data_IF_732328549390
#
_entry.id   IF_732328549390
#
_cell.length_a   1.000
_cell.length_b   1.000
_cell.length_c   1.000
_cell.angle_alpha   90.00
_cell.angle_beta   90.00
_cell.angle_gamma   90.00
#
_symmetry.space_group_name_H-M   'P 1'
#
loop_
_entity.id
_entity.type
_entity.pdbx_description
1 polymer ?
#
# COMPACT_ATOMS: atom_id res chain seq x y z
N UNK A 1 0.08 -54.93 -33.51
CA UNK A 1 -0.94 -54.49 -34.52
C UNK A 1 -1.34 -53.48 -33.42
N UNK A 2 -0.70 -52.21 -33.81
CA UNK A 2 -0.89 -51.04 -32.87
C UNK A 2 -2.19 -50.37 -33.83
N UNK A 3 -2.67 -49.36 -32.71
CA UNK A 3 -3.79 -48.51 -32.89
C UNK A 3 -3.36 -47.43 -32.13
N UNK A 4 -2.76 -46.07 -33.23
CA UNK A 4 -2.12 -45.32 -32.83
C UNK A 4 -3.46 -43.89 -32.96
N UNK A 5 -3.74 -43.33 -32.02
CA UNK A 5 -4.63 -41.84 -32.43
C UNK A 5 -3.82 -40.61 -31.52
N UNK A 6 -3.85 -40.10 -32.67
CA UNK A 6 -3.06 -38.71 -32.41
C UNK A 6 -3.80 -37.49 -31.56
N UNK A 7 -2.97 -36.97 -30.45
CA UNK A 7 -3.38 -35.56 -29.67
C UNK A 7 -3.20 -34.73 -30.61
N UNK A 8 -3.83 -34.05 -31.42
CA UNK A 8 -3.57 -32.73 -32.24
C UNK A 8 -3.42 -31.43 -30.96
N UNK A 9 -2.48 -30.14 -30.98
CA UNK A 9 -2.26 -29.04 -30.33
C UNK A 9 -2.64 -28.07 -31.17
N UNK A 10 -3.13 -26.97 -30.49
CA UNK A 10 -3.82 -25.59 -31.44
C UNK A 10 -2.77 -25.09 -30.18
N UNK A 11 -1.61 -24.64 -31.60
CA UNK A 11 -0.97 -23.34 -31.40
C UNK A 11 -1.69 -21.69 -31.51
N UNK A 12 -1.17 -21.11 -30.91
CA UNK A 12 -1.26 -19.97 -30.51
C UNK A 12 -1.16 -18.97 -31.65
N UNK A 13 -2.27 -18.27 -32.32
CA UNK A 13 -1.65 -17.43 -33.33
C UNK A 13 -2.50 -16.12 -33.56
N UNK A 14 -1.03 -15.08 -32.78
CA UNK A 14 -1.72 -13.49 -32.68
C UNK A 14 -0.89 -12.82 -34.10
N UNK A 15 -2.03 -12.43 -34.59
CA UNK A 15 -1.98 -10.62 -35.41
C UNK A 15 -3.25 -9.87 -35.30
N UNK A 16 -2.57 -8.64 -35.39
CA UNK A 16 -2.95 -7.47 -35.80
C UNK A 16 -4.05 -6.88 -37.13
N UNK A 17 -4.82 -6.51 -37.75
CA UNK A 17 -5.30 -4.79 -37.61
C UNK A 17 -6.34 -4.83 -38.46
N UNK A 18 -7.38 -3.85 -37.73
CA UNK A 18 -7.46 -2.23 -38.26
C UNK A 18 -8.63 -1.95 -37.63
N UNK A 19 -8.68 -0.86 -36.92
CA UNK A 19 -9.69 0.69 -36.76
C UNK A 19 -10.87 0.61 -36.96
N UNK A 20 -11.52 1.09 -35.92
CA UNK A 20 -12.87 1.65 -36.40
C UNK A 20 -13.05 3.04 -35.16
N UNK A 21 -13.47 4.12 -35.33
CA UNK A 21 -13.48 5.04 -34.30
C UNK A 21 -14.99 5.62 -33.95
N UNK A 22 -14.77 6.29 -32.53
CA UNK A 22 -16.17 6.65 -32.11
C UNK A 22 -15.28 7.90 -31.30
N UNK A 23 -16.07 9.01 -31.74
CA UNK A 23 -15.95 10.32 -30.71
C UNK A 23 -16.51 10.41 -29.28
N UNK A 24 -15.71 10.61 -28.30
CA UNK A 24 -16.56 11.69 -27.35
C UNK A 24 -15.73 12.67 -27.02
N UNK A 25 -16.32 13.78 -27.11
CA UNK A 25 -15.50 15.41 -26.99
C UNK A 25 -15.68 15.72 -25.52
N UNK A 26 -14.28 15.44 -25.13
CA UNK A 26 -13.65 15.84 -23.44
C UNK A 26 -12.69 16.88 -24.21
N UNK A 27 -12.20 18.18 -23.68
CA UNK A 27 -11.40 19.10 -24.13
C UNK A 27 -9.98 18.13 -24.01
N UNK A 28 -9.53 18.26 -25.21
CA UNK A 28 -8.78 18.12 -25.62
C UNK A 28 -7.17 18.67 -25.35
N UNK A 29 -6.62 18.60 -24.04
CA UNK A 29 -5.48 18.72 -23.43
C UNK A 29 -4.43 18.76 -24.36
N UNK A 30 -3.90 19.47 -25.15
CA UNK A 30 -3.06 19.86 -26.08
C UNK A 30 -1.89 18.39 -25.47
N UNK A 31 -1.16 17.75 -26.45
CA UNK A 31 -0.33 16.91 -26.71
C UNK A 31 0.98 17.99 -26.04
N UNK A 32 1.12 19.10 -26.62
CA UNK A 32 2.06 20.34 -26.19
C UNK A 32 1.79 20.66 -24.81
N UNK A 33 1.17 20.89 -24.09
CA UNK A 33 0.95 21.11 -23.15
C UNK A 33 0.80 20.34 -21.88
N UNK A 34 1.01 18.90 -22.17
CA UNK A 34 1.34 17.53 -21.75
C UNK A 34 2.84 17.25 -21.50
N UNK A 35 3.53 17.98 -22.83
CA UNK A 35 5.35 17.82 -22.93
C UNK A 35 5.59 19.15 -22.68
N UNK A 36 5.30 20.41 -22.05
CA UNK A 36 5.13 21.07 -21.53
C UNK A 36 5.40 21.17 -20.16
N UNK A 37 4.60 20.05 -19.41
CA UNK A 37 4.57 20.03 -18.02
C UNK A 37 5.41 18.83 -17.29
N UNK A 38 5.71 17.82 -18.56
CA UNK A 38 6.75 17.04 -18.49
C UNK A 38 7.97 17.55 -18.68
N UNK A 39 8.19 18.29 -18.98
CA UNK A 39 9.48 19.18 -19.43
C UNK A 39 9.87 20.06 -17.96
N UNK A 40 8.55 20.55 -17.26
CA UNK A 40 8.77 21.35 -16.01
C UNK A 40 8.77 20.56 -14.80
N UNK A 41 8.71 19.03 -15.06
CA UNK A 41 9.23 17.78 -14.24
C UNK A 41 10.10 17.29 -14.37
N UNK A 42 10.68 17.14 -15.64
CA UNK A 42 11.99 16.81 -15.62
C UNK A 42 13.18 17.61 -15.67
N UNK A 43 12.86 19.09 -15.27
CA UNK A 43 13.70 20.15 -14.65
C UNK A 43 14.16 20.00 -13.23
N UNK A 44 14.09 18.97 -12.61
CA UNK A 44 14.70 18.50 -11.19
C UNK A 44 15.95 17.78 -11.71
N UNK A 45 16.44 17.21 -12.82
CA UNK A 45 18.02 17.04 -12.97
C UNK A 45 19.07 17.75 -12.92
N UNK A 46 19.35 18.42 -12.03
CA UNK A 46 20.11 19.19 -11.33
C UNK A 46 21.66 18.62 -12.02
N UNK A 47 22.03 19.73 -12.58
CA UNK A 47 23.25 20.27 -13.33
C UNK A 47 24.66 19.33 -12.02
N UNK A 48 25.11 18.17 -13.35
CA UNK A 48 26.00 17.22 -12.27
C UNK A 48 27.19 17.81 -12.44
N UNK A 49 27.54 19.17 -12.52
CA UNK A 49 28.35 19.98 -13.02
C UNK A 49 29.15 20.99 -11.10
N UNK A 50 27.89 20.98 -10.34
CA UNK A 50 27.84 21.84 -9.19
C UNK A 50 28.43 20.90 -8.07
N UNK A 51 29.55 20.92 -7.39
CA UNK A 51 30.19 20.17 -5.87
C UNK A 51 28.66 19.66 -5.15
N UNK A 52 28.06 20.82 -5.18
CA UNK A 52 27.29 20.94 -3.54
C UNK A 52 26.13 19.76 -3.92
N UNK A 53 25.81 18.81 -3.14
CA UNK A 53 24.54 18.04 -2.93
C UNK A 53 23.05 18.86 -2.54
N UNK A 54 22.31 18.66 -3.54
CA UNK A 54 21.05 19.71 -3.87
C UNK A 54 20.08 19.25 -2.51
N UNK A 55 19.90 19.95 -1.05
CA UNK A 55 19.47 19.72 -0.07
C UNK A 55 17.70 20.26 -0.22
N UNK A 56 16.66 19.45 0.16
CA UNK A 56 15.65 19.99 0.14
C UNK A 56 15.28 20.74 1.47
N UNK A 57 13.99 21.91 1.51
CA UNK A 57 13.96 22.81 2.78
C UNK A 57 13.95 21.84 4.03
N UNK A 58 15.28 22.55 4.97
CA UNK A 58 14.85 21.48 6.12
C UNK A 58 15.85 20.45 6.08
N UNK A 59 16.35 19.79 4.76
CA UNK A 59 17.11 18.88 4.47
C UNK A 59 18.53 19.13 5.16
N UNK A 60 19.13 18.42 6.07
CA UNK A 60 20.64 18.77 6.82
C UNK A 60 21.37 17.40 6.54
N UNK A 61 22.50 17.67 6.14
CA UNK A 61 23.38 16.74 6.17
C UNK A 61 24.08 16.28 7.51
N UNK A 62 23.99 14.97 7.78
CA UNK A 62 24.40 14.51 9.39
C UNK A 62 26.08 13.98 9.52
N UNK A 63 26.15 13.41 8.73
CA UNK A 63 27.28 13.03 8.50
C UNK A 63 28.41 12.58 6.57
N UNK A 64 29.38 12.56 6.34
CA UNK A 64 30.17 12.24 4.81
C UNK A 64 31.42 11.89 5.68
N UNK A 65 31.80 10.63 4.82
CA UNK A 65 32.22 9.96 4.61
C UNK A 65 33.25 10.22 2.94
N UNK A 66 34.31 10.29 2.74
CA UNK A 66 35.22 10.20 1.88
C UNK A 66 35.65 8.94 1.93
N UNK A 67 36.32 8.28 0.51
CA UNK A 67 36.89 7.20 0.08
C UNK A 67 35.69 5.74 0.17
N UNK A 68 34.62 5.60 0.40
CA UNK A 68 33.82 5.15 0.40
C UNK A 68 33.64 4.34 -0.87
N UNK A 69 33.81 3.15 -1.03
CA UNK A 69 33.65 2.18 -2.12
C UNK A 69 32.41 1.09 -2.57
N UNK A 70 31.74 1.70 -2.96
CA UNK A 70 30.16 1.10 -3.65
C UNK A 70 30.53 -0.69 -4.52
N UNK A 71 30.03 -1.23 -3.80
CA UNK A 71 30.61 -2.08 -4.58
C UNK A 71 29.27 -3.14 -5.30
N UNK A 72 28.99 -2.33 -6.65
CA UNK A 72 27.99 -2.13 -7.78
C UNK A 72 28.00 -3.69 -8.27
N UNK A 73 26.61 -4.34 -8.35
CA UNK A 73 26.75 -5.92 -9.27
C UNK A 73 26.89 -5.68 -10.44
N UNK A 74 26.73 -4.69 -11.12
CA UNK A 74 26.78 -4.36 -12.65
C UNK A 74 27.99 -3.96 -13.29
N UNK A 75 28.34 -2.97 -12.41
CA UNK A 75 29.62 -2.31 -13.43
C UNK A 75 31.22 -2.15 -12.17
N UNK A 76 30.78 -3.55 -11.35
CA UNK A 76 32.19 -3.75 -10.00
C UNK A 76 32.09 -2.31 -9.17
N UNK A 77 33.84 -2.23 -8.85
CA UNK A 77 33.90 -1.38 -7.44
C UNK A 77 33.72 0.07 -7.81
N UNK A 78 32.92 0.74 -7.20
CA UNK A 78 33.43 1.97 -7.55
C UNK A 78 33.25 2.94 -6.24
N UNK A 79 34.64 4.02 -6.00
CA UNK A 79 35.41 4.35 -4.87
C UNK A 79 34.21 5.85 -5.55
N UNK A 80 34.08 6.41 -3.89
CA UNK A 80 33.34 7.88 -3.73
C UNK A 80 33.28 8.68 -2.45
N UNK A 81 32.47 9.53 -2.37
CA UNK A 81 31.59 10.07 -1.44
C UNK A 81 30.31 9.60 -0.86
N UNK A 82 29.80 9.04 0.36
CA UNK A 82 29.04 8.89 0.94
C UNK A 82 28.07 9.82 1.88
N UNK A 83 27.42 10.37 1.64
CA UNK A 83 26.66 11.41 2.81
C UNK A 83 25.62 11.13 3.51
N UNK A 84 25.22 11.48 4.45
CA UNK A 84 23.68 10.75 5.24
C UNK A 84 23.18 12.55 5.92
N UNK A 85 21.74 12.65 5.01
CA UNK A 85 20.93 13.31 5.57
C UNK A 85 20.25 12.83 6.72
N UNK A 86 19.20 13.65 7.40
CA UNK A 86 17.95 13.92 7.83
C UNK A 86 17.15 12.79 7.02
N UNK A 87 16.86 13.31 5.57
CA UNK A 87 16.15 12.12 4.59
C UNK A 87 16.78 11.30 3.67
N UNK A 88 17.48 11.41 3.08
CA UNK A 88 18.24 10.37 2.41
C UNK A 88 19.69 9.85 2.65
N UNK A 89 20.42 8.82 2.20
CA UNK A 89 21.54 8.11 1.80
C UNK A 89 22.05 8.74 0.49
N UNK A 90 23.06 9.59 0.04
CA UNK A 90 23.36 9.87 -1.20
C UNK A 90 25.04 9.63 -1.47
N UNK A 91 25.46 8.40 -2.32
CA UNK A 91 26.68 8.20 -2.75
C UNK A 91 27.03 8.75 -4.31
N UNK A 92 28.25 9.51 -4.18
CA UNK A 92 28.67 9.85 -5.76
C UNK A 92 30.05 9.63 -5.63
N UNK A 93 30.50 9.33 -7.14
CA UNK A 93 31.79 9.30 -7.56
C UNK A 93 32.07 9.83 -8.53
N UNK A 94 33.17 10.95 -8.69
CA UNK A 94 33.16 12.14 -9.51
C UNK A 94 34.64 11.79 -10.46
N UNK A 95 34.81 10.47 -10.37
CA UNK A 95 36.37 10.17 -10.99
C UNK A 95 35.74 9.38 -12.73
N UNK A 96 34.57 9.54 -12.72
CA UNK A 96 33.67 8.56 -13.71
C UNK A 96 33.10 9.83 -14.49
N UNK A 97 32.64 9.37 -15.84
CA UNK A 97 32.31 10.33 -16.85
C UNK A 97 31.16 9.01 -17.74
N UNK A 98 29.77 9.53 -17.54
CA UNK A 98 29.24 10.48 -16.43
C UNK A 98 29.47 10.45 -15.08
N UNK A 99 29.58 11.06 -14.47
CA UNK A 99 29.02 11.04 -12.64
C UNK A 99 28.06 9.92 -12.41
N UNK A 100 28.67 8.71 -11.51
CA UNK A 100 28.02 8.03 -10.86
C UNK A 100 27.33 8.61 -9.55
N UNK A 101 26.56 8.44 -9.75
CA UNK A 101 25.35 8.95 -8.09
C UNK A 101 24.00 8.13 -7.89
N UNK A 102 23.97 7.75 -6.37
CA UNK A 102 23.20 7.08 -6.08
C UNK A 102 22.38 7.60 -4.80
N UNK A 103 20.98 7.86 -4.98
CA UNK A 103 20.21 8.73 -4.15
C UNK A 103 19.12 7.64 -3.52
N UNK A 104 19.00 7.72 -2.52
CA UNK A 104 18.59 6.70 -1.31
C UNK A 104 17.44 7.51 -0.43
N UNK A 105 16.30 7.81 -0.39
CA UNK A 105 14.81 8.25 0.86
C UNK A 105 15.63 7.26 1.73
N UNK A 106 15.83 7.78 3.08
CA UNK A 106 16.25 6.68 4.41
C UNK A 106 15.30 5.67 4.69
N UNK A 107 13.95 6.64 4.56
CA UNK A 107 12.45 5.63 4.77
C UNK A 107 12.39 4.26 3.42
N UNK A 108 12.96 4.24 2.77
CA UNK A 108 13.34 3.39 1.60
C UNK A 108 14.24 2.03 2.46
N UNK A 109 15.03 2.17 3.25
CA UNK A 109 15.53 1.40 3.66
C UNK A 109 14.97 0.12 4.96
N UNK A 110 15.14 -0.89 4.47
CA UNK A 110 15.05 -2.10 5.37
C UNK A 110 15.75 -2.35 6.62
N UNK A 111 17.11 -2.62 5.86
CA UNK A 111 18.01 -2.77 6.83
C UNK A 111 19.14 -2.61 6.71
N UNK A 112 20.12 -2.11 7.69
CA UNK A 112 21.28 -1.76 7.43
C UNK A 112 22.14 -2.80 8.50
N UNK A 113 23.60 -3.56 7.97
CA UNK A 113 23.63 -4.11 8.56
C UNK A 113 25.66 -4.33 8.30
N UNK A 114 26.56 -4.46 9.63
CA UNK A 114 28.01 -5.14 9.17
C UNK A 114 28.01 -6.27 8.61
N UNK A 115 28.50 -6.30 7.75
CA UNK A 115 28.90 -7.88 6.92
C UNK A 115 30.45 -8.26 7.21
N UNK A 116 30.80 -8.99 7.49
CA UNK A 116 32.13 -9.62 8.30
C UNK A 116 32.97 -8.62 9.12
N UNK A 117 34.07 -9.57 10.25
CA UNK A 117 35.07 -8.43 10.60
C UNK A 117 35.85 -7.35 9.53
N UNK A 118 36.24 -7.02 10.52
CA UNK A 118 37.31 -5.51 9.78
C UNK A 118 37.78 -6.13 9.17
N UNK A 119 38.73 -6.37 7.91
CA UNK A 119 39.78 -6.93 7.18
C UNK A 119 40.90 -6.32 7.76
N UNK A 120 41.90 -7.22 7.71
CA UNK A 120 43.80 -6.88 8.09
C UNK A 120 43.98 -5.62 8.02
N UNK A 121 43.53 -4.62 6.77
CA UNK A 121 43.62 -3.76 6.07
C UNK A 121 42.78 -2.58 7.12
N UNK A 122 41.84 -2.80 7.97
CA UNK A 122 40.68 -2.41 8.49
C UNK A 122 40.00 -1.71 7.79
N UNK A 123 39.56 -2.40 6.88
CA UNK A 123 37.75 -2.34 6.20
C UNK A 123 36.88 -2.99 6.19
N UNK A 124 36.08 -2.06 6.69
CA UNK A 124 34.58 -2.61 6.98
C UNK A 124 33.14 -2.66 5.70
N UNK A 125 32.94 -3.51 5.75
CA UNK A 125 31.62 -3.41 4.80
C UNK A 125 30.35 -3.55 5.49
N UNK A 126 29.59 -2.88 5.15
CA UNK A 126 27.98 -2.72 5.10
C UNK A 126 26.80 -2.91 3.96
N UNK A 127 26.51 -4.14 4.18
CA UNK A 127 24.92 -3.63 3.76
C UNK A 127 23.97 -3.48 3.41
N UNK A 128 23.23 -2.81 2.96
CA UNK A 128 21.69 -1.95 2.64
C UNK A 128 20.90 -2.81 2.58
N UNK A 129 19.88 -3.35 2.51
CA UNK A 129 18.64 -3.84 2.13
C UNK A 129 17.28 -2.86 2.33
N UNK A 130 17.35 -2.54 0.44
CA UNK A 130 16.44 -1.24 0.07
C UNK A 130 14.41 -2.50 0.40
N UNK A 131 13.59 -1.49 0.62
CA UNK A 131 12.04 -1.84 0.52
C UNK A 131 11.72 -1.97 -0.85
N UNK A 132 12.88 -1.19 -2.14
CA UNK A 132 12.35 -1.34 -3.39
C UNK A 132 13.30 -3.02 -4.36
N UNK A 133 13.45 -3.70 -3.18
CA UNK A 133 14.23 -5.12 -4.08
C UNK A 133 15.35 -4.97 -4.20
N UNK A 134 16.39 -3.59 -3.77
CA UNK A 134 17.53 -3.10 -4.03
C UNK A 134 18.39 -3.94 -3.09
N UNK A 135 19.32 -4.61 -3.24
CA UNK A 135 20.66 -4.57 -1.97
C UNK A 135 21.88 -3.78 -2.61
N UNK A 136 22.69 -3.16 -1.59
CA UNK A 136 23.30 -2.71 -1.70
C UNK A 136 24.82 -2.54 -1.24
N UNK A 137 26.24 -2.83 -1.29
CA UNK A 137 27.16 -3.19 -0.55
C UNK A 137 28.18 -2.18 -0.38
N UNK A 138 28.79 -1.02 0.66
CA UNK A 138 29.77 -0.42 0.51
C UNK A 138 30.82 -1.00 1.42
N UNK A 139 32.20 -0.44 1.64
CA UNK A 139 33.05 -0.93 2.03
C UNK A 139 33.77 0.25 2.51
N UNK A 140 34.49 0.46 3.79
CA UNK A 140 35.06 1.87 4.36
C UNK A 140 35.91 1.75 5.14
N UNK A 141 37.06 2.57 5.44
CA UNK A 141 38.06 2.41 6.24
C UNK A 141 37.38 3.01 7.98
N UNK A 142 37.34 1.79 8.88
CA UNK A 142 37.38 2.51 10.15
C UNK A 142 37.56 3.64 10.57
N UNK A 143 36.85 4.40 11.17
CA UNK A 143 37.89 5.56 12.00
C UNK A 143 39.06 5.24 12.74
N UNK A 144 40.41 6.29 12.56
CA UNK A 144 41.09 5.66 13.63
C UNK A 144 40.96 5.61 14.76
N UNK A 145 39.96 7.05 15.22
CA UNK A 145 39.71 7.66 16.20
C UNK A 145 37.81 6.48 16.57
N UNK A 146 38.50 5.74 17.76
CA UNK A 146 37.48 4.94 18.37
C UNK A 146 35.99 5.98 18.94
N UNK A 147 36.33 7.37 19.61
CA UNK A 147 34.97 7.95 19.85
C UNK A 147 34.45 8.24 18.48
N UNK A 148 34.73 8.58 17.10
CA UNK A 148 34.29 9.04 15.97
C UNK A 148 33.42 7.84 15.50
N UNK A 149 31.67 8.24 15.72
CA UNK A 149 30.68 7.31 15.30
C UNK A 149 31.48 6.78 13.58
N UNK A 150 31.14 6.22 12.80
CA UNK A 150 30.87 5.55 11.73
C UNK A 150 29.76 6.22 10.78
N UNK A 151 30.07 6.78 9.77
CA UNK A 151 28.33 7.51 8.85
C UNK A 151 27.40 6.17 8.99
N UNK A 152 28.13 4.82 8.93
CA UNK A 152 26.95 3.70 9.00
C UNK A 152 26.18 3.70 10.51
N UNK A 153 26.84 4.04 11.64
CA UNK A 153 25.97 4.41 12.82
C UNK A 153 25.03 5.30 13.07
N UNK A 154 25.70 7.00 12.32
CA UNK A 154 24.83 7.98 11.61
C UNK A 154 23.47 7.40 11.05
N UNK A 155 23.54 6.67 9.72
CA UNK A 155 22.72 5.93 8.86
C UNK A 155 21.97 5.43 9.70
N UNK A 156 22.14 4.32 10.55
CA UNK A 156 21.14 3.75 11.39
C UNK A 156 20.72 4.17 12.64
N UNK A 157 20.87 5.55 12.68
CA UNK A 157 20.26 6.41 13.84
C UNK A 157 19.18 7.05 12.92
N UNK A 158 19.18 7.93 11.89
CA UNK A 158 18.87 8.04 10.75
C UNK A 158 17.72 7.83 10.28
N UNK A 159 17.84 6.42 9.58
CA UNK A 159 17.59 5.53 8.75
C UNK A 159 16.30 4.98 9.43
N UNK A 160 16.01 4.99 10.88
CA UNK A 160 14.98 4.12 11.77
C UNK A 160 14.48 5.08 12.88
N UNK A 161 14.11 6.72 12.25
CA UNK A 161 14.02 7.80 13.53
C UNK A 161 13.13 7.36 14.21
N UNK A 162 11.84 6.27 14.20
CA UNK A 162 11.16 6.08 15.44
C UNK A 162 11.57 5.23 16.49
N UNK A 163 12.52 4.09 16.24
CA UNK A 163 13.56 3.66 16.88
C UNK A 163 14.56 4.10 17.68
N UNK A 164 14.78 5.35 17.04
CA UNK A 164 15.98 6.45 17.95
C UNK A 164 14.94 7.25 18.48
N UNK A 165 13.71 7.32 18.79
CA UNK A 165 12.91 8.52 19.22
C UNK A 165 13.28 9.29 18.61
N UNK A 166 12.67 9.51 17.40
CA UNK A 166 12.98 11.36 16.37
C UNK A 166 11.99 11.09 15.40
N UNK A 167 11.97 12.11 15.11
CA UNK A 167 10.57 13.00 14.23
C UNK A 167 11.13 11.83 12.85
N UNK A 168 9.87 11.52 11.94
CA UNK A 168 9.71 11.49 10.44
C UNK A 168 10.24 12.67 9.82
N UNK A 169 10.99 12.61 8.77
CA UNK A 169 11.22 13.79 7.90
C UNK A 169 9.89 14.25 7.89
N UNK A 170 9.27 13.78 7.00
CA UNK A 170 7.88 14.25 6.88
C UNK A 170 7.19 15.42 7.60
N UNK A 171 7.25 15.68 9.09
CA UNK A 171 7.46 16.37 10.19
C UNK A 171 8.00 17.46 9.81
N UNK A 172 9.59 17.58 9.46
CA UNK A 172 10.66 18.24 9.07
C UNK A 172 10.40 19.49 7.95
N UNK A 173 9.80 18.52 6.58
CA UNK A 173 9.68 19.15 5.54
C UNK A 173 8.82 20.31 5.32
N UNK A 174 9.69 21.34 4.18
CA UNK A 174 8.87 22.82 4.63
C UNK A 174 8.83 23.09 3.19
N UNK A 175 8.73 21.88 1.79
CA UNK A 175 8.50 22.14 0.65
C UNK A 175 7.12 22.93 0.75
N UNK A 176 6.62 24.08 -0.21
CA UNK A 176 5.58 24.85 -0.40
C UNK A 176 4.93 23.82 -1.44
N UNK A 177 3.51 23.50 -2.30
CA UNK A 177 3.35 23.21 -3.61
C UNK A 177 2.20 24.08 -3.70
N UNK A 178 1.93 24.30 -5.26
CA UNK A 178 0.75 25.23 -5.41
C UNK A 178 -0.91 24.57 -4.74
N UNK A 179 -0.79 23.65 -4.16
CA UNK A 179 -1.86 22.59 -4.47
C UNK A 179 -1.56 21.93 -3.18
N UNK A 180 -2.75 21.71 -1.96
CA UNK A 180 -2.50 21.31 -0.93
C UNK A 180 -3.67 19.79 -1.18
N UNK A 181 -2.80 19.03 -1.00
CA UNK A 181 -2.72 17.59 -1.29
C UNK A 181 -3.83 16.92 0.03
N UNK A 182 -3.73 17.78 1.00
CA UNK A 182 -4.68 17.19 2.32
C UNK A 182 -6.39 17.28 2.07
N UNK A 183 -6.52 18.22 0.93
CA UNK A 183 -7.88 18.89 0.50
C UNK A 183 -8.39 18.17 -0.61
N UNK A 184 -7.40 17.55 -1.40
CA UNK A 184 -8.07 16.06 -2.36
C UNK A 184 -9.12 15.30 -2.02
N UNK A 185 -9.20 15.14 -0.99
CA UNK A 185 -10.42 14.01 -0.76
C UNK A 185 -11.38 14.59 0.53
N UNK A 186 -12.62 14.98 0.00
CA UNK A 186 -13.79 15.24 0.87
C UNK A 186 -14.46 13.84 1.26
N UNK A 187 -14.94 13.05 2.16
CA UNK A 187 -15.49 12.45 2.44
C UNK A 187 -17.09 12.55 1.46
N UNK A 188 -17.71 13.66 2.46
CA UNK A 188 -19.15 13.94 1.56
C UNK A 188 -19.35 14.83 0.71
N UNK A 189 -18.22 15.14 -0.12
CA UNK A 189 -18.07 15.38 -1.87
C UNK A 189 -18.04 13.95 -2.53
N UNK A 190 -17.33 13.25 -2.25
CA UNK A 190 -17.65 11.64 -2.61
C UNK A 190 -18.63 10.98 -2.56
N UNK A 191 -19.53 10.87 -1.83
CA UNK A 191 -20.60 10.06 -1.43
C UNK A 191 -21.26 11.19 -1.50
N UNK A 192 -21.58 12.50 -1.74
CA UNK A 192 -22.47 13.30 -2.85
C UNK A 192 -21.98 12.24 -4.34
N UNK A 193 -20.89 12.25 -4.81
CA UNK A 193 -20.99 12.41 -6.41
C UNK A 193 -21.53 10.67 -6.57
N UNK A 194 -21.53 10.00 -5.65
CA UNK A 194 -22.34 8.70 -5.60
C UNK A 194 -23.97 8.37 -5.40
N UNK A 195 -24.74 9.95 -5.18
CA UNK A 195 -26.08 9.82 -4.97
C UNK A 195 -26.46 10.35 -3.71
N UNK A 196 -25.62 10.10 -2.85
CA UNK A 196 -25.51 9.83 -1.27
C UNK A 196 -25.97 11.03 -0.35
N UNK A 197 -26.73 11.07 0.83
CA UNK A 197 -27.51 10.23 1.37
C UNK A 197 -28.50 9.90 0.59
N UNK A 198 -29.17 9.18 0.56
CA UNK A 198 -30.77 8.99 -0.33
C UNK A 198 -31.62 8.27 0.55
N UNK A 199 -32.81 7.88 0.47
CA UNK A 199 -33.98 6.96 0.80
C UNK A 199 -33.18 5.74 1.43
N UNK A 200 -32.36 5.05 1.11
CA UNK A 200 -32.36 3.62 1.75
C UNK A 200 -30.86 3.86 2.30
N UNK A 201 -29.92 4.64 2.29
CA UNK A 201 -28.49 5.08 3.23
C UNK A 201 -28.62 6.25 3.60
N UNK A 202 -28.31 6.25 5.07
CA UNK A 202 -28.19 7.96 5.65
C UNK A 202 -26.84 7.92 6.34
N UNK A 203 -26.31 8.63 6.54
CA UNK A 203 -24.80 9.18 7.37
C UNK A 203 -24.94 9.25 8.89
N UNK A 204 -24.49 8.20 9.37
CA UNK A 204 -24.55 8.07 10.74
C UNK A 204 -22.74 8.55 10.98
N UNK A 205 -23.15 9.49 12.75
CA UNK A 205 -22.02 10.25 13.47
C UNK A 205 -21.41 9.54 14.43
N UNK A 206 -22.25 8.30 14.30
CA UNK A 206 -21.96 7.78 15.80
C UNK A 206 -20.23 7.50 15.54
N UNK A 207 -19.89 7.59 14.90
CA UNK A 207 -18.10 6.90 14.97
C UNK A 207 -17.32 8.52 14.95
N UNK A 208 -17.91 9.87 14.50
CA UNK A 208 -16.76 10.97 14.52
C UNK A 208 -16.19 11.48 15.74
N UNK A 209 -15.90 10.60 16.88
CA UNK A 209 -15.09 10.81 17.97
C UNK A 209 -14.27 9.27 18.02
N UNK A 210 -14.49 8.39 16.99
CA UNK A 210 -13.94 7.58 17.00
C UNK A 210 -13.99 6.23 17.29
N UNK A 211 -15.33 6.41 18.88
CA UNK A 211 -15.55 5.54 20.11
C UNK A 211 -15.83 4.33 19.24
N UNK A 212 -16.70 4.34 18.24
CA UNK A 212 -17.37 2.95 17.81
C UNK A 212 -16.10 2.18 17.05
N UNK A 213 -14.84 2.81 16.30
CA UNK A 213 -14.16 1.69 15.47
C UNK A 213 -12.97 2.98 15.24
N UNK A 214 -11.92 2.38 16.26
CA UNK A 214 -10.77 3.85 16.00
C UNK A 214 -10.32 3.51 14.30
N UNK A 215 -10.22 2.62 14.04
CA UNK A 215 -9.42 2.16 12.44
C UNK A 215 -10.67 2.46 11.32
N UNK A 216 -11.73 3.10 11.55
CA UNK A 216 -12.93 3.83 10.60
C UNK A 216 -12.66 5.46 10.47
N UNK A 217 -13.57 5.71 9.42
CA UNK A 217 -13.52 7.11 9.29
C UNK A 217 -14.31 7.52 10.38
N UNK A 218 -14.71 8.98 10.24
CA UNK A 218 -15.73 9.45 11.27
C UNK A 218 -16.94 9.29 10.96
N UNK A 219 -17.13 9.71 9.28
CA UNK A 219 -18.24 9.53 9.22
C UNK A 219 -18.61 8.40 8.09
N UNK A 220 -19.82 7.42 8.50
CA UNK A 220 -20.37 6.04 8.11
C UNK A 220 -21.48 6.57 7.20
N UNK A 221 -21.34 5.63 6.24
CA UNK A 221 -22.69 5.48 5.77
C UNK A 221 -23.69 3.90 5.90
N UNK A 222 -24.93 3.72 6.35
CA UNK A 222 -25.54 2.76 6.77
C UNK A 222 -26.78 2.92 6.28
N UNK A 223 -27.68 1.58 6.16
CA UNK A 223 -29.13 2.05 5.99
C UNK A 223 -30.14 2.54 6.90
N UNK A 224 -31.26 3.71 6.11
CA UNK A 224 -31.91 4.44 6.99
C UNK A 224 -32.41 3.92 7.91
N UNK A 225 -33.01 2.51 7.70
CA UNK A 225 -33.98 1.77 8.99
C UNK A 225 -32.62 1.23 10.33
N UNK A 226 -31.71 1.40 10.14
CA UNK A 226 -31.00 1.13 11.19
C UNK A 226 -30.33 1.99 12.34
N UNK A 227 -30.62 2.28 13.26
CA UNK A 227 -30.27 2.78 14.42
C UNK A 227 -28.89 2.73 14.84
N UNK A 228 -27.94 4.22 15.24
CA UNK A 228 -26.86 4.23 15.64
C UNK A 228 -26.70 2.66 17.12
N UNK A 229 -27.84 3.03 17.96
CA UNK A 229 -27.85 1.93 19.42
C UNK A 229 -27.33 0.46 18.87
N UNK A 230 -28.01 0.32 17.47
CA UNK A 230 -28.08 -1.25 16.73
C UNK A 230 -26.48 -1.05 16.24
N UNK A 231 -25.82 -0.38 16.01
CA UNK A 231 -24.85 -0.30 15.13
C UNK A 231 -23.61 -0.73 16.47
N UNK A 232 -24.35 -0.16 17.47
CA UNK A 232 -22.65 -0.40 18.89
C UNK A 232 -22.96 -1.61 19.10
N UNK A 233 -24.55 -2.07 18.96
CA UNK A 233 -24.70 -3.61 19.50
C UNK A 233 -24.12 -4.45 18.02
N UNK A 234 -23.70 -4.13 17.14
CA UNK A 234 -22.96 -4.85 15.83
C UNK A 234 -21.74 -4.58 16.04
N UNK A 235 -20.95 -3.35 16.25
CA UNK A 235 -19.70 -3.14 16.89
C UNK A 235 -18.82 -4.17 17.10
N UNK A 236 -19.72 -4.83 18.30
CA UNK A 236 -19.46 -5.81 19.22
C UNK A 236 -18.88 -7.36 19.15
N UNK A 237 -20.02 -7.45 17.77
CA UNK A 237 -19.96 -8.91 16.99
C UNK A 237 -18.75 -8.97 15.66
N UNK A 238 -18.36 -7.53 15.71
CA UNK A 238 -17.45 -7.52 14.47
C UNK A 238 -16.25 -7.64 14.92
N UNK A 239 -14.99 -7.90 14.63
CA UNK A 239 -13.68 -7.84 14.76
C UNK A 239 -13.56 -6.39 14.53
N UNK A 240 -12.55 -6.03 16.30
CA UNK A 240 -12.46 -4.68 16.55
C UNK A 240 -13.25 -3.45 15.76
N UNK A 241 -14.91 -3.50 16.04
CA UNK A 241 -15.50 -2.94 15.86
C UNK A 241 -16.11 -2.28 14.68
N UNK A 242 -15.62 -2.86 13.36
CA UNK A 242 -15.68 -2.78 12.14
C UNK A 242 -16.43 -2.81 11.33
N UNK A 243 -17.81 -2.56 11.52
CA UNK A 243 -19.14 -2.97 10.89
C UNK A 243 -19.46 -2.61 9.63
N UNK A 244 -20.56 -3.55 9.22
CA UNK A 244 -20.68 -3.35 7.55
C UNK A 244 -20.74 -1.81 7.17
N UNK A 245 -20.40 -1.38 6.05
CA UNK A 245 -20.63 0.31 5.97
C UNK A 245 -20.10 0.25 4.62
N UNK A 246 -20.46 1.37 3.81
CA UNK A 246 -20.97 1.21 2.17
C UNK A 246 -19.88 2.17 1.82
N UNK A 247 -19.38 1.24 0.89
CA UNK A 247 -18.04 2.10 0.16
C UNK A 247 -18.28 2.49 -1.32
N UNK A 248 -19.39 1.74 -1.86
CA UNK A 248 -19.84 2.09 -3.34
C UNK A 248 -21.27 1.74 -3.48
N UNK A 249 -21.68 2.60 -4.61
CA UNK A 249 -23.13 2.18 -4.90
C UNK A 249 -23.41 2.57 -5.96
N UNK A 250 -24.17 1.62 -6.75
CA UNK A 250 -24.37 1.84 -8.28
C UNK A 250 -25.52 2.84 -8.63
N UNK A 251 -25.18 3.53 -9.62
CA UNK A 251 -26.35 4.63 -9.41
C UNK A 251 -27.50 4.82 -10.67
N UNK A 252 -27.57 3.36 -10.98
CA UNK A 252 -28.76 2.68 -11.69
C UNK A 252 -29.91 1.57 -10.77
N UNK A 253 -29.11 0.60 -10.56
CA UNK A 253 -29.43 -0.64 -9.53
C UNK A 253 -29.21 -0.68 -8.41
N UNK A 254 -28.68 0.18 -7.77
CA UNK A 254 -28.51 0.53 -6.36
C UNK A 254 -27.71 -0.87 -5.79
N UNK A 255 -27.06 -1.22 -6.39
CA UNK A 255 -26.36 -2.35 -5.56
C UNK A 255 -25.18 -1.75 -4.96
N UNK A 256 -24.77 -2.17 -3.94
CA UNK A 256 -24.15 -1.55 -2.94
C UNK A 256 -22.55 -2.66 -2.30
N UNK A 257 -21.36 -1.98 -2.75
CA UNK A 257 -20.39 -2.62 -2.19
C UNK A 257 -20.38 -2.06 -0.49
N UNK A 258 -20.19 -3.10 0.01
CA UNK A 258 -20.17 -2.92 1.44
C UNK A 258 -18.87 -3.36 2.18
N UNK A 259 -18.25 -2.54 3.26
CA UNK A 259 -17.29 -3.54 3.67
C UNK A 259 -16.75 -3.88 5.40
N UNK A 260 -16.38 -4.90 5.65
CA UNK A 260 -16.74 -5.14 6.97
C UNK A 260 -15.62 -5.68 7.38
N UNK A 261 -15.60 -6.24 8.87
CA UNK A 261 -14.67 -7.07 9.29
C UNK A 261 -15.18 -9.07 9.53
N UNK A 262 -14.48 -9.99 9.40
CA UNK A 262 -15.40 -10.99 10.22
C UNK A 262 -16.63 -10.71 11.79
N UNK A 263 -17.05 -11.57 11.25
CA UNK A 263 -18.07 -12.02 12.38
C UNK A 263 -17.23 -12.66 14.02
N UNK A 264 -17.93 -12.59 14.74
CA UNK A 264 -17.01 -12.67 16.13
C UNK A 264 -18.20 -14.10 16.65
N UNK A 265 -18.53 -14.91 15.72
CA UNK A 265 -19.71 -16.23 16.16
C UNK A 265 -18.35 -16.99 16.96
N UNK A 266 -17.40 -17.26 16.66
CA UNK A 266 -16.67 -18.67 17.68
C UNK A 266 -16.91 -19.59 18.34
N UNK A 267 -16.17 -20.46 18.06
CA UNK A 267 -16.66 -22.34 18.65
C UNK A 267 -17.77 -22.63 18.83
N UNK A 268 -18.64 -21.34 19.83
CA UNK A 268 -20.14 -21.83 19.96
C UNK A 268 -21.23 -21.58 19.05
N UNK A 269 -20.91 -20.62 17.78
CA UNK A 269 -21.97 -20.24 17.10
C UNK A 269 -22.53 -19.00 17.47
N UNK A 270 -22.00 -18.27 17.95
CA UNK A 270 -22.51 -17.13 18.71
C UNK A 270 -23.60 -16.45 17.28
N UNK A 271 -24.68 -15.79 17.72
CA UNK A 271 -25.59 -14.94 16.72
C UNK A 271 -25.57 -13.54 17.37
N UNK A 272 -26.03 -12.55 16.29
CA UNK A 272 -25.83 -11.22 16.44
C UNK A 272 -27.12 -10.69 15.67
N UNK A 273 -28.34 -10.45 16.77
CA UNK A 273 -30.10 -10.14 15.83
C UNK A 273 -29.46 -8.55 15.19
N UNK A 274 -28.46 -7.52 15.44
CA UNK A 274 -28.66 -6.53 14.64
C UNK A 274 -27.63 -6.27 13.87
N UNK A 275 -26.72 -7.23 13.94
CA UNK A 275 -26.02 -7.80 12.53
C UNK A 275 -26.54 -8.64 11.75
N UNK A 276 -27.80 -9.43 11.59
CA UNK A 276 -28.22 -9.97 10.97
C UNK A 276 -29.31 -9.48 10.60
N UNK A 277 -30.28 -8.27 11.41
CA UNK A 277 -30.86 -7.22 10.78
C UNK A 277 -30.09 -6.28 9.73
N UNK A 278 -28.90 -5.77 10.45
CA UNK A 278 -28.24 -4.93 9.33
C UNK A 278 -27.99 -5.45 7.89
N UNK A 279 -27.40 -6.77 7.73
CA UNK A 279 -27.20 -7.23 6.41
C UNK A 279 -28.68 -7.44 5.58
N UNK A 280 -29.30 -7.80 6.10
CA UNK A 280 -31.01 -7.92 5.38
C UNK A 280 -31.21 -6.54 5.17
N UNK A 281 -30.95 -5.37 5.96
CA UNK A 281 -31.41 -3.77 5.50
C UNK A 281 -30.58 -3.81 4.32
N UNK A 282 -29.17 -4.11 4.42
CA UNK A 282 -28.35 -3.70 3.29
C UNK A 282 -28.98 -4.38 1.90
N UNK A 283 -29.65 -5.67 2.08
CA UNK A 283 -30.20 -6.52 0.99
C UNK A 283 -31.43 -6.17 0.62
N UNK A 284 -32.19 -5.28 1.64
CA UNK A 284 -33.54 -4.05 1.22
C UNK A 284 -33.20 -3.16 0.63
N UNK A 285 -31.97 -2.34 0.76
CA UNK A 285 -31.83 -1.32 0.44
C UNK A 285 -31.64 -0.96 -1.57
N UNK A 286 -31.37 -2.53 -2.28
CA UNK A 286 -31.19 -2.93 -3.39
C UNK A 286 -32.87 -3.78 -4.07
N UNK A 287 -33.67 -2.81 -4.51
CA UNK A 287 -34.85 -3.49 -4.84
C UNK A 287 -34.98 -4.30 -5.64
N UNK A 288 -33.75 -4.78 -6.47
CA UNK A 288 -33.75 -5.54 -7.84
C UNK A 288 -33.28 -6.91 -7.15
N UNK A 289 -32.97 -7.14 -5.86
CA UNK A 289 -32.41 -8.48 -5.13
C UNK A 289 -33.11 -8.93 -4.33
N UNK A 290 -33.34 -10.44 -4.37
CA UNK A 290 -33.74 -10.62 -2.87
C UNK A 290 -32.55 -11.60 -2.67
N UNK A 291 -30.96 -11.61 -2.63
CA UNK A 291 -30.10 -12.38 -2.63
C UNK A 291 -28.85 -11.12 -2.17
N UNK A 292 -28.35 -11.34 -0.90
CA UNK A 292 -27.11 -10.74 -0.85
C UNK A 292 -25.98 -11.70 -0.85
N UNK A 293 -24.36 -11.08 -1.37
CA UNK A 293 -23.43 -12.15 -1.41
C UNK A 293 -22.24 -11.33 -0.28
N UNK A 294 -21.69 -12.38 0.35
CA UNK A 294 -20.88 -12.42 1.07
C UNK A 294 -19.61 -12.73 0.09
N UNK A 295 -18.38 -11.76 -0.43
CA UNK A 295 -17.33 -12.24 -0.43
C UNK A 295 -16.34 -12.48 0.70
N UNK A 296 -16.05 -13.28 1.15
CA UNK A 296 -14.55 -13.61 2.12
C UNK A 296 -13.04 -13.83 1.78
N UNK A 297 -12.26 -12.77 1.71
CA UNK A 297 -11.21 -12.92 1.18
C UNK A 297 -11.12 -14.39 1.36
N UNK A 298 -10.40 -14.98 2.50
CA UNK A 298 -9.48 -15.74 2.81
C UNK A 298 -9.96 -17.26 2.26
N UNK A 299 -9.28 -17.81 2.02
CA UNK A 299 -9.54 -19.19 2.03
C UNK A 299 -10.71 -19.73 2.96
N UNK A 300 -11.24 -21.43 2.52
CA UNK A 300 -11.86 -21.35 3.74
C UNK A 300 -11.25 -21.86 4.64
N UNK A 301 -10.27 -22.68 4.62
CA UNK A 301 -9.61 -23.41 6.00
C UNK A 301 -8.98 -22.29 7.11
N UNK A 302 -8.85 -21.05 6.52
CA UNK A 302 -7.70 -20.05 7.43
C UNK A 302 -9.43 -19.35 7.98
N UNK A 303 -10.65 -19.48 7.32
CA UNK A 303 -11.77 -18.77 7.83
C UNK A 303 -12.65 -19.37 8.81
N UNK A 304 -12.06 -21.08 8.72
CA UNK A 304 -12.46 -22.00 10.05
C UNK A 304 -11.50 -21.91 11.39
N UNK A 305 -10.54 -21.68 10.75
CA UNK A 305 -9.15 -21.61 11.71
C UNK A 305 -9.41 -20.13 12.66
N UNK A 306 -9.85 -19.29 12.19
CA UNK A 306 -10.58 -18.01 12.56
C UNK A 306 -11.53 -18.18 13.41
N UNK A 307 -12.56 -18.99 13.42
CA UNK A 307 -13.50 -19.05 14.21
C UNK A 307 -13.16 -19.65 14.97
N UNK A 308 -12.55 -21.06 15.30
CA UNK A 308 -11.40 -21.45 16.40
C UNK A 308 -11.38 -20.58 17.14
N UNK A 309 -10.43 -19.21 17.02
CA UNK A 309 -9.83 -18.59 17.49
C UNK A 309 -11.07 -17.54 18.35
N UNK A 310 -12.28 -17.86 17.88
CA UNK A 310 -13.26 -16.86 18.41
C UNK A 310 -13.92 -15.65 17.26
N UNK A 311 -13.35 -15.82 15.72
CA UNK A 311 -13.77 -14.99 14.74
C UNK A 311 -14.94 -15.81 14.02
N UNK A 312 -15.15 -16.05 12.93
CA UNK A 312 -15.88 -16.41 11.57
C UNK A 312 -16.42 -15.99 10.57
N UNK A 313 -16.89 -16.67 10.44
CA UNK A 313 -17.72 -15.95 8.81
C UNK A 313 -19.34 -16.66 9.19
N UNK A 314 -20.62 -15.91 8.15
CA UNK A 314 -21.67 -15.59 8.37
C UNK A 314 -22.34 -17.31 7.45
N UNK A 315 -22.75 -18.06 8.67
CA UNK A 315 -23.28 -19.09 8.22
C UNK A 315 -25.11 -19.22 7.56
N UNK A 316 -25.24 -19.85 7.02
CA UNK A 316 -26.33 -19.78 5.74
C UNK A 316 -27.50 -20.06 6.99
N UNK A 317 -27.48 -20.44 8.16
CA UNK A 317 -28.77 -20.98 8.94
C UNK A 317 -29.20 -19.28 9.52
N UNK A 318 -28.22 -18.59 9.76
CA UNK A 318 -28.15 -17.05 10.41
C UNK A 318 -28.61 -16.22 9.44
N UNK A 319 -27.73 -16.36 8.29
CA UNK A 319 -28.15 -15.43 7.35
C UNK A 319 -28.98 -16.31 6.21
N UNK A 320 -29.79 -16.02 5.82
CA UNK A 320 -30.62 -16.91 5.44
C UNK A 320 -30.67 -16.69 3.88
N UNK A 321 -30.83 -15.28 3.68
CA UNK A 321 -31.11 -14.59 2.48
C UNK A 321 -29.24 -14.05 1.48
N UNK A 322 -28.16 -14.48 2.39
CA UNK A 322 -26.58 -14.90 2.17
C UNK A 322 -25.92 -15.96 1.32
N UNK A 323 -25.39 -15.71 0.14
CA UNK A 323 -24.50 -16.50 0.29
C UNK A 323 -22.83 -16.11 -0.07
N UNK A 324 -22.27 -16.50 0.61
CA UNK A 324 -20.91 -16.80 1.48
C UNK A 324 -19.74 -17.69 0.20
N UNK A 325 -19.11 -16.37 -0.18
CA UNK A 325 -18.11 -17.04 -1.19
C UNK A 325 -16.58 -16.72 -0.74
N UNK A 326 -15.70 -18.20 -0.67
CA UNK A 326 -14.47 -17.81 -0.12
C UNK A 326 -13.84 -17.15 -1.35
N UNK A 327 -12.56 -16.45 -1.54
CA UNK A 327 -11.87 -16.61 -2.90
C UNK A 327 -10.56 -16.52 -2.63
N UNK A 328 -10.35 -17.85 -1.93
CA UNK A 328 -8.63 -17.93 -1.57
C UNK A 328 -7.60 -17.21 -1.50
N UNK A 329 -7.61 -15.98 -0.93
CA UNK A 329 -7.09 -14.59 -0.68
C UNK A 329 -6.12 -14.83 0.44
N UNK A 330 -4.79 -15.32 -0.14
CA UNK A 330 -3.61 -16.19 1.01
C UNK A 330 -3.44 -14.68 2.55
N UNK A 331 -3.27 -14.61 3.57
CA UNK A 331 -2.89 -13.75 4.97
C UNK A 331 -1.41 -13.25 4.58
N UNK A 332 -1.12 -12.01 5.08
CA UNK A 332 0.29 -11.27 5.14
C UNK A 332 1.57 -11.93 5.12
N UNK A 333 1.07 -12.90 6.04
CA UNK A 333 2.26 -14.05 6.12
C UNK A 333 3.01 -14.37 4.92
N UNK A 334 1.81 -15.10 4.06
CA UNK A 334 1.99 -15.65 2.68
C UNK A 334 2.72 -14.91 1.24
N UNK A 335 2.59 -13.48 2.12
CA UNK A 335 2.96 -12.33 0.63
C UNK A 335 4.33 -11.94 0.80
N UNK A 336 5.05 -12.31 1.76
CA UNK A 336 6.04 -11.54 2.09
C UNK A 336 7.62 -11.45 1.21
N UNK A 337 7.33 -12.51 0.10
CA UNK A 337 8.69 -12.71 -1.02
C UNK A 337 8.81 -12.04 -2.17
N UNK A 338 9.82 -11.45 -2.97
CA UNK A 338 9.37 -10.73 -4.26
C UNK A 338 8.76 -11.36 -5.30
N UNK A 339 9.19 -12.23 -5.06
CA UNK A 339 8.75 -13.81 -6.28
C UNK A 339 6.67 -13.16 -5.92
N UNK A 340 6.19 -13.68 -5.33
CA UNK A 340 5.09 -13.25 -4.65
C UNK A 340 4.54 -12.17 -5.19
N UNK A 341 5.55 -10.93 -4.73
CA UNK A 341 5.14 -9.45 -5.04
C UNK A 341 5.22 -9.18 -6.77
N UNK A 342 6.35 -9.52 -7.22
CA UNK A 342 6.45 -9.27 -8.64
C UNK A 342 5.71 -10.51 -9.44
N UNK A 343 4.87 -11.71 -9.32
CA UNK A 343 3.89 -12.40 -9.37
C UNK A 343 2.41 -11.52 -9.65
N UNK A 344 1.92 -11.21 -8.40
CA UNK A 344 0.93 -10.23 -8.35
C UNK A 344 0.71 -9.07 -9.18
N UNK A 345 2.42 -8.48 -9.33
CA UNK A 345 1.91 -7.01 -9.90
C UNK A 345 1.76 -7.14 -11.48
N UNK A 346 2.22 -8.65 -12.24
CA UNK A 346 2.27 -8.78 -13.64
C UNK A 346 0.74 -9.70 -13.88
N UNK A 347 -0.23 -10.39 -12.90
CA UNK A 347 -1.55 -11.04 -12.84
C UNK A 347 -2.16 -10.85 -12.57
N UNK A 348 -2.78 -9.11 -12.55
CA UNK A 348 -4.06 -9.11 -12.16
C UNK A 348 -3.77 -7.44 -11.91
N UNK A 349 -4.29 -6.18 -12.84
CA UNK A 349 -4.08 -4.96 -12.21
C UNK A 349 -5.83 -4.28 -11.94
N UNK A 350 -6.42 -5.35 -11.96
CA UNK A 350 -8.19 -5.30 -12.01
C UNK A 350 -8.19 -5.53 -10.09
N UNK A 351 -7.15 -7.06 -10.19
CA UNK A 351 -7.55 -7.20 -8.45
C UNK A 351 -6.91 -6.18 -7.36
N UNK A 352 -5.44 -5.84 -8.13
CA UNK A 352 -4.57 -4.95 -6.64
C UNK A 352 -5.47 -3.57 -6.39
N UNK A 353 -6.08 -2.95 -7.21
CA UNK A 353 -7.60 -2.28 -6.52
C UNK A 353 -8.30 -2.22 -5.69
N UNK A 354 -9.18 -3.46 -5.39
CA UNK A 354 -9.61 -4.25 -4.32
C UNK A 354 -9.12 -4.43 -3.25
N UNK A 355 -7.55 -4.92 -3.40
CA UNK A 355 -6.63 -5.81 -2.92
C UNK A 355 -6.06 -4.88 -1.89
N UNK A 356 -5.89 -3.49 -2.10
CA UNK A 356 -5.49 -2.16 -1.31
C UNK A 356 -6.51 -1.74 -0.34
N UNK A 357 -7.91 -2.03 -1.16
CA UNK A 357 -8.51 -1.38 -0.07
C UNK A 357 -8.95 -2.33 1.01
N UNK A 358 -8.56 -3.30 0.89
CA UNK A 358 -8.78 -4.83 1.97
C UNK A 358 -8.01 -4.53 3.29
N UNK A 359 -6.97 -4.44 2.68
CA UNK A 359 -5.22 -4.63 3.21
C UNK A 359 -4.40 -3.48 4.15
N UNK A 360 -5.10 -2.12 4.50
CA UNK A 360 -5.06 -1.00 5.14
C UNK A 360 -6.73 -1.44 5.64
N UNK A 361 -6.77 -0.95 7.00
CA UNK A 361 -7.72 -1.02 7.65
C UNK A 361 -7.96 -2.49 8.66
#
# INVERSE_FOLDING_TARGET
MEESGSVDSVESLCSSTTTRSDRSSGPRVSDTELRSKAKAVEKVYKDPSKDELPLLPEELVQDSAKDVTYICPFIGPVRGSLTVTNYRLFFRCTDREPVFGLDLPLGGLSRVEKIGAASSRGDVSYGVVCKDMRNLRFVHKEPENSLKKSVFEVLMKFAFPVSNNMSLFAFEYKQVFPENGWKVYDPLAEYKRQGLPNESWRISKVNDHYELCDSYPATLFVPVTITDEELRRVSSFRAKGRIPVLSWIHPESQAAVVRASQTMVGQNGRRCKEDEKLLQAIMDANAQSHKLFIFDARPSVNAAANKMKGGGFESEDAYQNAELVFLDIHNIHVMPTPETKLSLSIGNCIFIVIYFLFYLF
#
